data_IF_483676233553
#
_entry.id   IF_483676233553
#
_cell.length_a   1.000
_cell.length_b   1.000
_cell.length_c   1.000
_cell.angle_alpha   90.00
_cell.angle_beta   90.00
_cell.angle_gamma   90.00
#
_symmetry.space_group_name_H-M   'P 1'
#
loop_
_entity.id
_entity.type
_entity.pdbx_description
1 polymer ?
#
# COMPACT_ATOMS: atom_id res chain seq x y z
N UNK A 1 -25.60 -0.64 26.94
CA UNK A 1 -25.06 0.03 25.53
C UNK A 1 -25.91 0.76 25.35
N UNK A 2 -25.65 2.37 25.06
CA UNK A 2 -26.97 2.83 24.18
C UNK A 2 -27.10 2.43 22.64
N UNK A 3 -28.09 2.40 21.98
CA UNK A 3 -28.29 2.43 20.86
C UNK A 3 -27.85 2.83 20.10
N UNK A 4 -27.09 2.64 18.90
CA UNK A 4 -26.77 3.46 17.67
C UNK A 4 -28.51 4.14 16.93
N UNK A 5 -28.27 5.32 16.80
CA UNK A 5 -29.82 5.87 16.59
C UNK A 5 -29.10 6.60 15.01
N UNK A 6 -27.59 6.68 14.74
CA UNK A 6 -27.26 7.45 13.56
C UNK A 6 -26.28 6.29 13.04
N UNK A 7 -26.58 6.17 11.55
CA UNK A 7 -26.03 5.23 10.76
C UNK A 7 -24.33 5.65 10.77
N UNK A 8 -23.72 5.17 10.87
CA UNK A 8 -21.80 5.06 10.76
C UNK A 8 -21.96 5.96 9.42
N UNK A 9 -21.27 6.81 9.11
CA UNK A 9 -20.68 7.79 7.53
C UNK A 9 -19.81 6.70 6.98
N UNK A 10 -19.46 6.74 5.68
CA UNK A 10 -18.64 6.07 4.83
C UNK A 10 -17.26 5.70 5.82
N UNK A 11 -16.33 5.21 5.45
CA UNK A 11 -15.10 4.81 5.83
C UNK A 11 -14.20 6.21 4.73
N UNK A 12 -15.03 6.15 3.36
CA UNK A 12 -14.20 7.06 3.20
C UNK A 12 -14.13 8.64 3.62
N UNK A 13 -15.34 9.12 4.26
CA UNK A 13 -15.32 10.41 4.84
C UNK A 13 -14.74 10.05 6.71
N UNK A 14 -14.38 8.89 7.08
CA UNK A 14 -14.19 8.66 8.57
C UNK A 14 -12.50 8.16 8.63
N UNK A 15 -12.24 7.32 7.47
CA UNK A 15 -10.75 7.25 8.02
C UNK A 15 -10.12 8.10 6.62
N UNK A 16 -8.61 7.98 7.44
CA UNK A 16 -7.56 8.51 6.34
C UNK A 16 -7.04 7.60 5.13
N UNK A 17 -7.26 8.03 3.91
CA UNK A 17 -6.31 7.47 3.14
C UNK A 17 -4.72 7.49 3.42
N UNK A 18 -4.08 6.94 2.19
CA UNK A 18 -2.79 6.05 2.69
C UNK A 18 -1.66 7.46 2.46
N UNK A 19 -2.64 8.69 1.80
CA UNK A 19 -1.80 9.85 1.49
C UNK A 19 -2.09 11.01 2.59
N UNK A 20 -3.01 10.49 3.28
CA UNK A 20 -3.30 11.44 4.67
C UNK A 20 -2.77 10.92 5.76
N UNK A 21 -1.85 10.06 5.62
CA UNK A 21 -0.99 9.54 6.86
C UNK A 21 -0.04 10.35 6.77
N UNK A 22 0.49 11.09 8.06
CA UNK A 22 1.69 11.87 8.07
C UNK A 22 2.91 10.99 8.37
N UNK A 23 4.14 11.26 7.87
CA UNK A 23 5.38 10.46 8.27
C UNK A 23 5.23 10.52 9.38
N UNK A 24 5.44 9.55 10.55
CA UNK A 24 6.18 9.40 11.49
C UNK A 24 7.11 9.83 12.45
N UNK A 25 8.12 10.36 11.56
CA UNK A 25 9.35 11.72 11.64
C UNK A 25 8.51 12.78 10.90
N UNK A 26 8.01 13.79 11.36
CA UNK A 26 8.03 15.38 10.41
C UNK A 26 9.12 15.62 9.83
N UNK A 27 10.51 15.73 10.44
CA UNK A 27 11.34 16.17 10.31
C UNK A 27 12.49 14.99 9.56
N UNK A 28 11.73 13.76 9.26
CA UNK A 28 12.56 13.27 8.10
C UNK A 28 12.44 13.18 6.67
N UNK A 29 13.45 13.70 6.29
CA UNK A 29 13.50 13.44 4.48
C UNK A 29 12.64 12.13 4.23
N UNK A 30 11.57 12.55 3.80
CA UNK A 30 11.19 11.49 3.01
C UNK A 30 12.08 10.67 2.46
N UNK A 31 12.18 9.15 2.80
CA UNK A 31 12.77 7.89 1.88
C UNK A 31 13.27 8.31 0.33
N UNK A 32 14.44 8.32 -0.25
CA UNK A 32 14.71 8.28 -1.62
C UNK A 32 13.75 7.44 -2.24
N UNK A 33 13.17 7.83 -3.41
CA UNK A 33 12.23 6.87 -4.11
C UNK A 33 13.02 5.83 -4.72
N UNK A 34 14.07 5.73 -5.17
CA UNK A 34 15.37 4.33 -5.42
C UNK A 34 14.86 3.29 -4.47
N UNK A 35 13.81 3.08 -3.34
CA UNK A 35 13.18 1.61 -3.11
C UNK A 35 12.06 1.03 -3.86
N UNK A 36 11.60 2.20 -4.62
CA UNK A 36 10.11 2.09 -5.56
C UNK A 36 10.53 0.88 -7.05
N UNK A 37 12.27 1.93 -7.10
CA UNK A 37 12.76 0.49 -8.42
C UNK A 37 13.05 -0.62 -8.24
N UNK A 38 13.43 -1.11 -6.78
CA UNK A 38 14.03 -2.35 -5.99
C UNK A 38 12.95 -2.82 -5.56
N UNK A 39 11.60 -2.77 -5.57
CA UNK A 39 10.43 -3.67 -5.13
C UNK A 39 9.84 -3.99 -6.08
N UNK A 40 9.82 -4.28 -7.60
CA UNK A 40 9.40 -5.33 -8.69
C UNK A 40 10.49 -6.01 -8.57
N UNK A 41 11.92 -5.87 -8.91
CA UNK A 41 12.96 -6.25 -8.68
C UNK A 41 12.94 -7.74 -7.90
N UNK A 42 12.97 -7.66 -6.79
CA UNK A 42 13.14 -8.11 -5.25
C UNK A 42 11.62 -8.77 -5.45
N UNK A 43 10.33 -8.45 -5.76
CA UNK A 43 9.22 -9.64 -6.17
C UNK A 43 9.67 -10.09 -6.89
N UNK A 44 10.66 -9.86 -8.48
CA UNK A 44 10.54 -11.00 -9.29
C UNK A 44 11.45 -12.29 -8.82
N UNK A 45 12.50 -12.11 -7.76
CA UNK A 45 13.67 -12.79 -7.12
C UNK A 45 13.05 -13.97 -5.90
N UNK A 46 11.42 -13.45 -5.25
CA UNK A 46 11.42 -14.35 -4.47
C UNK A 46 10.15 -14.34 -3.97
N UNK A 47 9.16 -14.18 -4.48
CA UNK A 47 7.82 -14.13 -5.29
C UNK A 47 7.56 -15.69 -5.85
N UNK A 48 7.23 -16.78 -4.82
CA UNK A 48 6.91 -17.69 -5.31
C UNK A 48 5.72 -18.30 -4.68
N UNK A 49 4.59 -18.34 -5.15
CA UNK A 49 2.98 -18.62 -4.58
C UNK A 49 2.93 -19.29 -5.41
N UNK A 50 2.34 -20.82 -4.11
CA UNK A 50 2.39 -22.56 -4.71
C UNK A 50 1.06 -22.57 -5.83
N UNK A 51 -0.02 -21.48 -5.59
CA UNK A 51 -0.72 -21.46 -6.83
C UNK A 51 -0.99 -21.42 -7.83
N UNK A 52 0.38 -20.57 -8.25
CA UNK A 52 0.19 -19.45 -9.69
C UNK A 52 1.43 -20.29 -10.05
N UNK A 53 1.34 -20.62 -11.76
CA UNK A 53 2.79 -20.81 -12.19
C UNK A 53 3.40 -19.34 -12.33
N UNK A 54 5.05 -19.48 -12.48
CA UNK A 54 5.31 -18.23 -12.95
C UNK A 54 5.41 -17.31 -13.82
N UNK A 55 5.01 -18.21 -15.31
CA UNK A 55 4.00 -17.68 -16.32
C UNK A 55 2.94 -16.69 -16.16
N UNK A 56 2.11 -16.60 -15.15
CA UNK A 56 1.23 -16.39 -14.67
C UNK A 56 1.17 -15.40 -13.68
N UNK A 57 2.53 -15.11 -13.25
CA UNK A 57 2.80 -14.22 -12.02
C UNK A 57 4.12 -12.85 -13.23
N UNK A 58 3.15 -11.86 -12.83
CA UNK A 58 4.05 -10.43 -13.43
C UNK A 58 4.12 -9.51 -12.11
N UNK A 59 5.83 -9.08 -11.80
CA UNK A 59 6.05 -8.17 -11.20
C UNK A 59 6.16 -6.43 -11.81
N UNK A 60 5.42 -5.52 -11.49
CA UNK A 60 5.44 -4.24 -11.88
C UNK A 60 6.01 -3.32 -10.97
N UNK A 61 6.60 -2.68 -11.73
CA UNK A 61 7.13 -1.10 -11.02
C UNK A 61 6.03 -0.17 -11.20
N UNK A 62 5.95 0.93 -10.74
CA UNK A 62 5.17 2.33 -11.23
C UNK A 62 4.01 2.54 -11.59
N UNK A 63 2.66 1.50 -10.77
CA UNK A 63 1.68 1.20 -11.10
C UNK A 63 1.05 2.07 -10.95
N UNK A 64 1.19 3.55 -10.76
CA UNK A 64 0.90 4.80 -10.55
C UNK A 64 0.90 6.39 -11.08
N UNK A 65 1.35 5.63 -12.61
CA UNK A 65 1.51 6.84 -13.37
C UNK A 65 0.38 7.52 -14.32
#
# INVERSE_FOLDING_TARGET
>A
PVPQTDPPRSPRETLPSMYDLKSEDPEEPGLPDEFHDLQPQLLSLTFCPPHYQASRVFSASDMNL
#
